data_IF_375707144403
#
_entry.id   IF_375707144403
#
_cell.length_a   1.000
_cell.length_b   1.000
_cell.length_c   1.000
_cell.angle_alpha   90.00
_cell.angle_beta   90.00
_cell.angle_gamma   90.00
#
_symmetry.space_group_name_H-M   'P 1'
#
loop_
_entity.id
_entity.type
_entity.pdbx_description
1 polymer ?
#
# COMPACT_ATOMS: atom_id res chain seq x y z
N UNK A 1 -44.43 -22.23 34.02
CA UNK A 1 -43.69 -22.67 35.53
C UNK A 1 -43.58 -23.72 35.09
N UNK A 2 -42.52 -24.37 35.20
CA UNK A 2 -40.93 -24.47 35.76
C UNK A 2 -40.02 -23.64 34.72
N UNK A 3 -38.87 -22.85 34.85
CA UNK A 3 -37.75 -23.04 35.43
C UNK A 3 -37.06 -23.92 35.54
N UNK A 4 -35.65 -23.78 34.40
CA UNK A 4 -34.65 -23.07 34.83
C UNK A 4 -33.91 -23.66 35.59
N UNK A 5 -32.84 -24.49 35.14
CA UNK A 5 -31.23 -24.63 35.55
C UNK A 5 -30.28 -25.22 34.67
N UNK A 6 -29.28 -24.41 33.72
CA UNK A 6 -27.93 -25.00 33.24
C UNK A 6 -27.21 -24.59 33.69
N UNK A 7 -25.85 -24.72 33.91
CA UNK A 7 -24.66 -24.44 34.67
C UNK A 7 -23.93 -23.14 33.71
N UNK A 8 -22.79 -22.84 34.07
CA UNK A 8 -22.55 -21.49 33.53
C UNK A 8 -21.32 -21.90 32.75
N UNK A 9 -21.04 -21.87 31.52
CA UNK A 9 -19.87 -22.13 31.07
C UNK A 9 -18.26 -21.15 31.79
N UNK A 10 -17.49 -22.14 31.86
CA UNK A 10 -16.21 -21.33 32.34
C UNK A 10 -15.44 -20.47 30.77
N UNK A 11 -15.28 -19.12 30.85
CA UNK A 11 -14.47 -18.63 30.52
C UNK A 11 -12.77 -18.91 30.58
N UNK A 12 -12.07 -19.25 29.70
CA UNK A 12 -10.72 -18.78 29.87
C UNK A 12 -10.17 -17.49 29.55
N UNK A 13 -9.27 -16.78 30.80
CA UNK A 13 -8.48 -15.90 30.89
C UNK A 13 -7.74 -15.67 30.07
N UNK A 14 -7.50 -14.49 29.35
CA UNK A 14 -6.37 -14.06 28.35
C UNK A 14 -5.20 -13.68 29.71
N UNK A 15 -4.05 -14.14 29.36
CA UNK A 15 -2.75 -13.88 29.79
C UNK A 15 -2.32 -12.58 29.10
N UNK A 16 -2.13 -11.33 29.91
CA UNK A 16 -1.01 -10.78 30.36
C UNK A 16 0.33 -10.39 28.70
N UNK A 17 -0.21 -8.89 29.15
CA UNK A 17 0.60 -7.66 27.80
C UNK A 17 2.29 -8.24 27.90
N UNK A 18 2.97 -8.40 27.01
CA UNK A 18 4.03 -8.00 26.48
C UNK A 18 4.75 -6.62 26.24
N UNK A 19 5.22 -5.86 26.52
CA UNK A 19 5.86 -4.80 26.39
C UNK A 19 6.55 -4.46 24.73
N UNK A 20 6.21 -4.48 23.99
CA UNK A 20 6.86 -3.64 22.43
C UNK A 20 7.73 -2.33 23.16
N UNK A 21 8.91 -2.47 22.61
CA UNK A 21 9.54 -1.01 22.82
C UNK A 21 9.35 0.00 21.48
N UNK A 22 8.64 1.27 21.85
CA UNK A 22 8.16 2.45 20.76
C UNK A 22 9.20 2.82 20.46
N UNK A 23 9.83 2.50 19.11
CA UNK A 23 10.66 3.25 18.57
C UNK A 23 10.28 5.12 18.43
N UNK A 24 11.05 6.10 18.92
CA UNK A 24 10.85 7.77 18.86
C UNK A 24 10.91 7.77 17.15
N UNK A 25 9.84 8.02 17.37
CA UNK A 25 9.60 8.82 15.29
C UNK A 25 10.07 10.07 15.61
N UNK A 26 11.51 10.40 15.43
CA UNK A 26 12.06 11.89 15.03
C UNK A 26 11.07 12.61 14.01
N UNK A 27 10.35 13.57 13.99
CA UNK A 27 9.86 14.28 12.78
C UNK A 27 11.32 14.46 12.09
N UNK A 28 11.03 14.80 10.56
CA UNK A 28 11.86 15.55 9.91
C UNK A 28 11.44 17.33 9.89
N UNK A 29 12.74 18.55 9.99
CA UNK A 29 12.42 19.47 10.01
C UNK A 29 11.68 19.66 8.62
N UNK A 30 10.93 21.18 8.55
CA UNK A 30 10.24 21.95 7.82
C UNK A 30 11.79 22.54 6.98
N UNK A 31 11.96 22.02 5.34
CA UNK A 31 13.06 23.02 4.74
C UNK A 31 12.58 23.62 4.10
N UNK A 32 12.05 24.89 4.38
CA UNK A 32 11.36 26.13 3.41
C UNK A 32 12.45 25.90 1.92
N UNK A 33 12.26 25.93 0.60
CA UNK A 33 12.77 26.32 -0.33
C UNK A 33 11.75 27.32 -1.74
N UNK A 34 12.16 28.13 -1.74
CA UNK A 34 11.61 29.26 -2.26
C UNK A 34 12.16 29.22 -3.66
N UNK A 35 11.29 28.77 -4.72
CA UNK A 35 12.09 28.95 -6.23
C UNK A 35 11.93 30.27 -6.75
N UNK A 36 13.35 31.09 -7.46
CA UNK A 36 13.69 32.14 -8.43
C UNK A 36 13.77 31.49 -9.87
N UNK A 37 12.94 31.72 -10.57
CA UNK A 37 13.17 31.83 -11.48
C UNK A 37 14.57 32.31 -12.91
N UNK A 38 14.95 31.81 -14.02
CA UNK A 38 15.96 32.73 -14.95
C UNK A 38 17.21 32.19 -15.55
N UNK A 39 16.80 31.92 -16.42
CA UNK A 39 17.79 31.40 -17.36
C UNK A 39 16.92 30.79 -18.79
N UNK A 40 16.37 31.14 -19.80
CA UNK A 40 16.28 30.98 -21.25
C UNK A 40 17.54 30.51 -21.91
N UNK A 41 17.36 29.31 -22.39
CA UNK A 41 18.53 28.91 -23.70
C UNK A 41 17.46 28.13 -24.40
N UNK A 42 17.03 28.58 -25.72
CA UNK A 42 16.93 27.53 -26.73
C UNK A 42 17.72 26.77 -27.60
N UNK A 43 17.68 25.94 -28.02
CA UNK A 43 18.63 25.20 -28.84
C UNK A 43 17.98 23.60 -29.79
N UNK A 44 17.82 23.93 -30.55
CA UNK A 44 17.70 23.02 -31.61
C UNK A 44 17.56 21.51 -31.42
N UNK A 45 16.79 20.40 -31.93
CA UNK A 45 16.86 19.44 -32.76
C UNK A 45 17.33 18.98 -33.85
N UNK A 46 17.17 17.64 -34.67
CA UNK A 46 16.46 16.20 -34.29
C UNK A 46 17.92 15.38 -34.66
N UNK A 47 17.57 14.36 -34.30
CA UNK A 47 18.08 12.85 -34.93
C UNK A 47 17.33 11.38 -34.18
N UNK A 48 16.70 11.40 -34.91
CA UNK A 48 15.93 9.54 -34.07
C UNK A 48 17.14 8.94 -34.71
N UNK A 49 17.03 7.93 -33.84
CA UNK A 49 18.02 6.48 -33.90
C UNK A 49 17.00 5.47 -33.32
N UNK A 50 16.41 4.74 -33.98
CA UNK A 50 15.73 3.67 -33.78
C UNK A 50 17.01 2.87 -33.04
N UNK A 51 16.61 2.42 -32.03
CA UNK A 51 17.53 1.70 -31.50
C UNK A 51 16.27 0.36 -30.69
N UNK A 52 16.74 -0.85 -31.40
CA UNK A 52 15.55 -1.92 -30.89
C UNK A 52 15.62 -2.41 -29.08
N UNK A 53 14.23 -2.45 -28.98
CA UNK A 53 13.83 -2.99 -27.60
C UNK A 53 14.52 -3.93 -26.88
N UNK A 54 15.82 -4.29 -27.11
CA UNK A 54 16.56 -5.22 -26.48
C UNK A 54 17.55 -5.73 -25.72
N UNK A 55 17.52 -4.03 -24.67
CA UNK A 55 18.77 -4.13 -23.62
C UNK A 55 18.14 -3.82 -22.22
N UNK A 56 16.88 -4.07 -22.18
CA UNK A 56 15.76 -3.27 -20.83
C UNK A 56 16.43 -4.20 -19.32
N UNK A 57 17.52 -5.82 -20.10
CA UNK A 57 17.82 -6.18 -18.43
C UNK A 57 18.52 -5.51 -17.97
N UNK A 58 19.40 -4.35 -18.18
CA UNK A 58 20.96 -3.95 -17.76
C UNK A 58 20.57 -2.52 -16.64
N UNK A 59 19.17 -1.94 -16.32
CA UNK A 59 19.40 -1.24 -15.47
C UNK A 59 18.90 -1.41 -14.06
N UNK A 60 18.95 -2.86 -13.68
CA UNK A 60 18.85 -2.99 -12.15
C UNK A 60 19.72 -2.88 -11.55
N UNK A 61 21.00 -2.56 -12.16
CA UNK A 61 22.02 -2.44 -11.43
C UNK A 61 22.14 -0.74 -11.08
N UNK A 62 21.81 0.09 -11.62
CA UNK A 62 21.92 1.60 -11.90
C UNK A 62 21.43 2.22 -11.10
N UNK A 63 20.46 1.74 -10.19
CA UNK A 63 19.78 2.72 -8.99
C UNK A 63 20.76 2.45 -7.50
N UNK A 64 21.73 2.02 -8.07
CA UNK A 64 23.03 2.03 -6.74
C UNK A 64 23.64 2.84 -6.84
N UNK A 65 23.61 3.70 -7.40
CA UNK A 65 25.15 5.24 -7.22
C UNK A 65 24.54 6.26 -6.81
N UNK A 66 24.24 6.50 -5.44
CA UNK A 66 23.95 7.53 -4.56
C UNK A 66 24.19 7.90 -3.45
N UNK A 67 24.22 6.62 -2.69
CA UNK A 67 24.31 6.95 -1.23
C UNK A 67 24.33 5.25 -0.28
N UNK A 68 25.24 5.16 -0.40
CA UNK A 68 26.17 3.85 0.94
C UNK A 68 25.15 2.50 0.45
N UNK A 69 25.30 2.07 -1.00
CA UNK A 69 24.71 1.26 -1.21
C UNK A 69 25.58 -0.16 -1.40
N UNK A 70 26.66 0.21 -0.62
CA UNK A 70 27.65 -1.27 -1.04
C UNK A 70 27.09 -2.24 0.55
N UNK A 71 26.17 -1.51 1.98
CA UNK A 71 26.29 -1.83 3.30
C UNK A 71 26.12 -3.28 3.57
N UNK A 72 25.46 -4.11 2.05
CA UNK A 72 24.51 -5.24 2.24
C UNK A 72 25.98 -6.72 1.55
N UNK A 73 26.25 -7.64 2.57
CA UNK A 73 26.78 -9.00 1.34
C UNK A 73 26.11 -9.45 0.60
N UNK A 74 26.58 -9.86 -0.32
CA UNK A 74 26.46 -10.60 -1.50
C UNK A 74 24.75 -12.00 -0.39
N UNK A 75 25.72 -12.25 0.64
CA UNK A 75 24.54 -13.30 0.86
C UNK A 75 23.16 -12.37 1.61
N UNK A 76 23.27 -11.61 2.38
CA UNK A 76 22.57 -10.29 3.22
C UNK A 76 21.46 -10.07 1.05
N UNK A 77 22.04 -9.85 0.42
CA UNK A 77 21.24 -9.28 -0.98
C UNK A 77 20.22 -10.59 -1.73
N UNK A 78 20.80 -11.66 -1.29
CA UNK A 78 20.01 -12.87 -1.54
C UNK A 78 18.62 -13.20 -0.92
N UNK A 79 19.09 -12.81 0.35
CA UNK A 79 18.32 -13.55 1.00
C UNK A 79 17.41 -12.02 1.67
N UNK A 80 17.61 -10.99 1.10
CA UNK A 80 16.65 -10.00 0.85
C UNK A 80 16.12 -9.83 -0.19
N UNK A 81 16.24 -10.58 -1.32
CA UNK A 81 16.07 -10.79 -2.72
C UNK A 81 15.00 -12.12 -2.69
N UNK A 82 14.91 -12.97 -1.49
CA UNK A 82 14.19 -14.11 -1.37
C UNK A 82 12.86 -13.88 -0.38
N UNK A 83 13.71 -12.83 0.03
CA UNK A 83 12.33 -12.30 1.51
C UNK A 83 11.37 -11.86 0.56
N UNK A 84 11.62 -10.25 -0.39
CA UNK A 84 10.97 -9.62 -1.07
C UNK A 84 10.15 -10.25 -1.88
N UNK A 85 10.36 -11.43 -2.68
CA UNK A 85 9.79 -12.52 -3.72
C UNK A 85 8.58 -13.37 -2.81
N UNK A 86 8.96 -13.16 -2.06
CA UNK A 86 8.18 -14.39 -1.00
C UNK A 86 6.51 -13.52 -0.30
N UNK A 87 7.20 -11.86 0.09
CA UNK A 87 6.70 -11.03 0.56
C UNK A 87 5.37 -10.85 -0.73
N UNK A 88 6.42 -10.67 -1.76
CA UNK A 88 5.57 -10.27 -3.19
C UNK A 88 4.00 -11.77 -3.76
N UNK A 89 4.86 -12.53 -2.94
CA UNK A 89 3.84 -13.64 -3.42
C UNK A 89 2.30 -13.40 -2.39
N UNK A 90 2.60 -13.43 -1.39
CA UNK A 90 1.77 -13.27 -0.07
C UNK A 90 0.59 -12.58 -0.39
N UNK A 91 1.03 -10.81 -0.52
CA UNK A 91 0.73 -10.10 -0.77
C UNK A 91 -0.40 -10.41 -1.84
N UNK A 92 0.10 -10.86 -2.94
CA UNK A 92 -0.61 -11.31 -4.25
C UNK A 92 -1.84 -12.43 -4.02
N UNK A 93 -1.54 -13.44 -2.84
CA UNK A 93 -2.16 -13.90 -2.76
C UNK A 93 -3.29 -13.76 -1.28
N UNK A 94 -2.87 -12.87 -1.09
CA UNK A 94 -4.05 -11.95 0.10
C UNK A 94 -4.54 -11.24 -0.91
N UNK A 95 -4.18 -10.70 -1.95
CA UNK A 95 -5.53 -9.59 -3.01
C UNK A 95 -6.24 -10.56 -4.05
N UNK A 96 -5.96 -11.67 -4.11
CA UNK A 96 -6.65 -12.92 -4.43
C UNK A 96 -7.93 -13.45 -4.05
N UNK A 97 -7.48 -13.64 -2.51
CA UNK A 97 -8.50 -14.53 -1.76
C UNK A 97 -9.53 -13.49 -1.01
N UNK A 98 -9.05 -12.37 -0.75
CA UNK A 98 -9.73 -11.52 -0.11
C UNK A 98 -10.58 -10.40 -1.04
N UNK A 99 -11.95 -10.43 -1.37
CA UNK A 99 -12.38 -9.67 -2.83
C UNK A 99 -13.19 -8.76 -2.00
N UNK A 100 -13.08 -8.56 -0.73
CA UNK A 100 -13.61 -6.92 0.21
C UNK A 100 -12.79 -5.57 -0.46
N UNK A 101 -11.09 -6.22 -0.56
CA UNK A 101 -10.41 -4.99 -0.93
C UNK A 101 -10.85 -5.08 -2.65
N UNK A 102 -10.79 -5.69 -3.90
CA UNK A 102 -11.40 -5.71 -5.01
C UNK A 102 -12.51 -4.31 -4.60
N UNK A 103 -14.01 -5.04 -4.11
CA UNK A 103 -14.81 -3.94 -3.81
C UNK A 103 -14.40 -2.69 -3.28
N UNK A 104 -13.69 -2.65 -2.09
CA UNK A 104 -13.40 -1.44 -2.01
C UNK A 104 -12.72 -0.37 -2.24
N UNK A 105 -11.36 -1.06 -3.22
CA UNK A 105 -10.84 -0.19 -4.21
C UNK A 105 -11.73 0.32 -5.44
N UNK A 106 -12.62 -0.65 -6.20
CA UNK A 106 -13.43 -0.22 -7.20
C UNK A 106 -14.49 0.52 -6.78
N UNK A 107 -15.38 0.75 -5.92
CA UNK A 107 -16.06 1.33 -5.17
C UNK A 107 -15.51 2.59 -4.68
N UNK A 108 -14.40 2.92 -4.44
CA UNK A 108 -13.82 3.69 -4.42
C UNK A 108 -13.02 4.95 -5.59
N UNK A 109 -13.09 4.34 -6.58
CA UNK A 109 -12.66 4.80 -8.11
C UNK A 109 -14.08 5.26 -8.95
N UNK A 110 -14.89 4.28 -8.59
CA UNK A 110 -15.91 4.46 -9.43
C UNK A 110 -16.58 6.14 -9.30
N UNK A 111 -16.75 6.19 -7.70
CA UNK A 111 -17.17 7.53 -7.01
C UNK A 111 -16.15 8.51 -7.18
N UNK A 112 -14.82 8.31 -7.06
CA UNK A 112 -14.08 9.27 -7.42
C UNK A 112 -14.11 9.90 -8.76
N UNK A 113 -13.91 8.59 -9.82
CA UNK A 113 -14.29 9.41 -11.42
C UNK A 113 -15.27 9.71 -11.86
N UNK A 114 -16.54 9.34 -11.11
CA UNK A 114 -17.54 10.64 -11.12
C UNK A 114 -17.89 11.91 -10.40
N UNK A 115 -17.35 11.73 -9.31
CA UNK A 115 -17.82 13.42 -8.88
C UNK A 115 -16.36 14.36 -8.88
N UNK A 116 -15.23 13.43 -9.32
CA UNK A 116 -13.91 13.83 -10.08
C UNK A 116 -13.80 15.67 -8.49
N UNK A 117 -13.64 14.81 -7.44
CA UNK A 117 -13.32 15.45 -6.75
C UNK A 117 -11.66 16.46 -6.94
N UNK A 118 -11.75 18.02 -6.63
CA UNK A 118 -10.68 18.85 -6.63
C UNK A 118 -9.37 18.13 -5.73
N UNK A 119 -10.06 17.63 -4.51
CA UNK A 119 -8.63 16.69 -3.65
C UNK A 119 -9.13 15.74 -3.43
N UNK A 120 -8.44 14.98 -3.92
CA UNK A 120 -8.32 13.50 -4.06
C UNK A 120 -8.17 12.83 -2.09
N UNK A 121 -7.56 13.69 -2.17
CA UNK A 121 -6.64 13.09 -0.63
C UNK A 121 -8.04 13.27 0.50
N UNK A 122 -8.20 14.50 0.76
CA UNK A 122 -9.96 14.75 1.44
C UNK A 122 -11.05 13.80 1.11
N UNK A 123 -11.30 13.85 0.03
CA UNK A 123 -12.10 12.60 -1.01
C UNK A 123 -11.84 11.93 -0.42
N UNK A 124 -10.74 10.82 -0.02
CA UNK A 124 -10.12 9.60 0.15
C UNK A 124 -10.28 9.23 1.38
N UNK A 125 -10.03 10.13 2.22
CA UNK A 125 -10.66 9.92 4.07
C UNK A 125 -11.60 10.24 4.33
N UNK A 126 -12.52 11.25 3.67
CA UNK A 126 -13.68 10.92 3.82
C UNK A 126 -14.86 9.20 3.47
N UNK A 127 -14.27 9.32 2.11
CA UNK A 127 -14.50 7.61 1.70
C UNK A 127 -14.23 6.89 3.00
N UNK A 128 -13.39 6.41 3.00
CA UNK A 128 -12.57 5.21 3.75
C UNK A 128 -12.60 5.57 5.20
N UNK A 129 -13.09 6.60 6.06
CA UNK A 129 -13.59 6.71 7.16
C UNK A 129 -15.19 6.98 7.61
N UNK A 130 -16.27 6.88 6.29
CA UNK A 130 -17.36 5.82 6.37
C UNK A 130 -17.77 5.21 7.39
N UNK A 131 -18.43 5.34 8.13
CA UNK A 131 -18.49 3.87 9.32
C UNK A 131 -19.73 3.44 8.80
N UNK A 132 -20.36 3.57 7.63
CA UNK A 132 -21.41 2.40 6.83
C UNK A 132 -20.67 1.77 6.01
N UNK A 133 -19.10 1.75 5.23
CA UNK A 133 -18.83 1.40 4.61
C UNK A 133 -18.77 0.09 4.45
N UNK A 134 -18.25 -0.22 5.76
CA UNK A 134 -17.99 -1.68 6.17
C UNK A 134 -19.00 -2.99 5.56
N UNK A 135 -20.15 -2.24 6.44
CA UNK A 135 -21.87 -3.01 5.92
C UNK A 135 -22.11 -3.10 4.28
N UNK A 136 -21.47 -1.88 3.60
CA UNK A 136 -22.25 -1.89 2.64
C UNK A 136 -21.00 -2.58 1.84
N UNK A 137 -19.93 -3.28 2.26
CA UNK A 137 -19.13 -3.96 1.47
C UNK A 137 -19.62 -5.28 1.75
N UNK A 138 -19.77 -5.72 2.86
CA UNK A 138 -20.34 -7.05 3.36
C UNK A 138 -21.65 -7.01 2.44
N UNK A 139 -22.32 -6.79 2.25
CA UNK A 139 -23.78 -6.62 1.84
C UNK A 139 -23.87 -7.34 0.22
N UNK A 140 -22.79 -6.27 -0.61
CA UNK A 140 -22.21 -6.53 -1.99
C UNK A 140 -21.23 -7.80 -2.33
N UNK A 141 -20.54 -8.57 -0.79
CA UNK A 141 -20.12 -9.65 -0.99
C UNK A 141 -20.73 -10.63 -0.92
N UNK A 142 -21.83 -10.53 0.33
CA UNK A 142 -23.12 -11.59 0.24
C UNK A 142 -23.71 -11.37 -1.31
N UNK A 143 -23.87 -10.61 -1.70
CA UNK A 143 -24.64 -9.98 -3.25
C UNK A 143 -23.87 -11.04 -4.87
N UNK A 144 -22.26 -10.76 -4.42
CA UNK A 144 -21.79 -11.75 -5.48
C UNK A 144 -21.41 -12.82 -5.15
N UNK A 145 -21.29 -14.00 -4.04
CA UNK A 145 -21.73 -15.02 -3.46
C UNK A 145 -22.54 -15.65 -4.00
N UNK A 146 -24.26 -15.03 -4.41
CA UNK A 146 -25.20 -15.48 -4.32
C UNK A 146 -25.14 -15.93 -5.97
N UNK A 147 -24.69 -15.09 -6.83
CA UNK A 147 -24.58 -15.11 -7.91
C UNK A 147 -23.70 -16.46 -8.64
#
# INVERSE_FOLDING_TARGET
>A
TPASEHPPFSTPASPRATHEPRLKLLRPASASRSPTPGALEEGAGPRGRRHGNRDKMASVIDGIKGHDHEALSLEQLIQLRNFKIRTRIADEQYLRSHKEVELLLSGFFREMLLKRPMDIQEFAAEYFTDPTLPEKIEAKLIEKQKQ
#
